data_IF_571563375726
#
_entry.id   IF_571563375726
#
_cell.length_a   1.000
_cell.length_b   1.000
_cell.length_c   1.000
_cell.angle_alpha   90.00
_cell.angle_beta   90.00
_cell.angle_gamma   90.00
#
_symmetry.space_group_name_H-M   'P 1'
#
loop_
_entity.id
_entity.type
_entity.pdbx_description
1 polymer ?
#
# COMPACT_ATOMS: atom_id res chain seq x y z
N UNK A 1 -9.37 4.41 1.13
CA UNK A 1 -10.84 4.01 1.59
C UNK A 1 -11.09 4.10 -0.49
N UNK A 2 -11.80 2.54 -0.96
CA UNK A 2 -11.81 2.73 -2.41
C UNK A 2 -13.12 3.59 -2.72
N UNK A 3 -13.90 3.72 -2.00
CA UNK A 3 -15.25 5.08 -1.91
C UNK A 3 -14.41 6.28 -2.64
N UNK A 4 -13.17 6.66 -1.88
CA UNK A 4 -12.59 8.32 -1.95
C UNK A 4 -11.53 8.25 -2.88
N UNK A 5 -11.27 6.91 -3.56
CA UNK A 5 -9.89 6.73 -4.54
C UNK A 5 -10.14 7.56 -5.89
N UNK A 6 -9.00 8.28 -6.47
CA UNK A 6 -9.39 8.64 -7.94
C UNK A 6 -9.23 7.43 -9.07
N UNK A 7 -10.73 8.16 -10.03
CA UNK A 7 -10.72 7.20 -10.90
C UNK A 7 -9.05 6.24 -11.53
N UNK A 8 -9.26 5.02 -11.73
CA UNK A 8 -8.54 4.40 -12.56
C UNK A 8 -7.12 3.84 -11.27
N UNK A 9 -7.28 4.19 -10.45
CA UNK A 9 -6.56 4.00 -9.04
C UNK A 9 -6.41 2.25 -8.71
N UNK A 10 -5.65 2.03 -8.57
CA UNK A 10 -5.64 0.27 -7.81
C UNK A 10 -6.59 0.51 -6.76
N UNK A 11 -6.74 0.85 -5.69
CA UNK A 11 -8.07 1.28 -4.76
C UNK A 11 -9.27 1.17 -5.17
N UNK A 12 -9.33 1.68 -6.34
CA UNK A 12 -10.91 2.27 -6.82
C UNK A 12 -11.32 1.26 -8.01
N UNK A 13 -10.09 0.71 -8.51
CA UNK A 13 -10.52 -0.66 -9.76
C UNK A 13 -10.29 -2.02 -8.73
N UNK A 14 -9.80 -2.01 -8.29
CA UNK A 14 -10.05 -3.50 -6.99
C UNK A 14 -9.89 -3.46 -5.76
N UNK A 15 -10.28 -2.41 -4.95
CA UNK A 15 -10.33 -2.13 -3.48
C UNK A 15 -11.83 -2.37 -2.99
N UNK A 16 -12.66 -3.54 -2.16
CA UNK A 16 -13.98 -3.70 -1.45
C UNK A 16 -14.30 -2.79 -0.35
N UNK A 17 -13.42 -2.11 0.41
CA UNK A 17 -13.89 -1.66 1.25
C UNK A 17 -12.30 -0.68 1.84
N UNK A 18 -12.89 -0.30 3.14
CA UNK A 18 -11.19 0.38 4.06
C UNK A 18 -10.51 -0.57 4.44
N UNK A 19 -11.03 -1.47 4.87
CA UNK A 19 -9.85 -2.68 5.65
C UNK A 19 -9.25 -3.50 4.42
N UNK A 20 -10.33 -3.77 3.40
CA UNK A 20 -9.98 -5.19 2.18
C UNK A 20 -9.54 -3.74 1.02
N UNK A 21 -8.49 -3.10 1.22
CA UNK A 21 -8.53 -2.00 0.20
C UNK A 21 -7.41 -2.26 -1.06
N UNK A 22 -7.08 -3.84 -1.46
CA UNK A 22 -6.30 -4.48 -2.61
C UNK A 22 -4.85 -3.83 -2.37
N UNK A 23 -4.03 -3.34 -2.40
CA UNK A 23 -2.98 -2.85 -1.76
C UNK A 23 -2.47 -2.18 -0.72
N UNK A 24 -1.50 -2.41 -0.24
CA UNK A 24 -0.45 -1.87 0.54
C UNK A 24 0.59 -0.94 -0.13
N UNK A 25 1.43 0.17 0.59
CA UNK A 25 2.17 1.07 -0.21
C UNK A 25 2.69 1.61 1.51
N UNK A 26 4.06 2.07 1.54
CA UNK A 26 4.73 2.65 2.41
C UNK A 26 4.45 3.93 2.29
N UNK A 27 4.11 5.05 3.61
CA UNK A 27 3.81 6.19 3.43
C UNK A 27 4.94 7.02 3.73
N UNK A 28 6.41 6.78 3.80
CA UNK A 28 7.08 8.11 3.81
C UNK A 28 8.04 6.95 3.03
N UNK A 29 9.64 7.89 3.18
CA UNK A 29 10.78 6.72 2.63
C UNK A 29 11.28 6.09 3.90
N UNK A 30 10.90 6.56 5.13
CA UNK A 30 11.98 6.42 6.29
C UNK A 30 10.88 5.28 6.59
N UNK A 31 9.66 4.75 5.92
CA UNK A 31 9.05 3.58 6.77
C UNK A 31 9.10 2.34 5.54
N UNK A 32 9.16 3.10 4.54
CA UNK A 32 9.97 2.05 3.37
C UNK A 32 11.25 1.59 3.91
N UNK A 33 11.93 2.41 3.84
CA UNK A 33 13.04 1.15 4.77
C UNK A 33 12.98 0.10 5.67
N UNK A 34 11.85 0.45 6.33
CA UNK A 34 11.82 -0.46 7.57
C UNK A 34 10.78 -1.52 7.37
N UNK A 35 9.75 -1.10 6.08
CA UNK A 35 9.05 -2.35 5.83
C UNK A 35 9.82 -3.14 4.79
N UNK A 36 10.55 -2.15 3.78
CA UNK A 36 11.43 -3.44 2.90
C UNK A 36 12.36 -4.54 3.82
N UNK A 37 13.02 -4.10 4.76
CA UNK A 37 13.87 -4.87 5.91
C UNK A 37 13.08 -5.61 6.31
N UNK A 38 12.30 -5.74 6.78
CA UNK A 38 11.19 -6.64 7.64
C UNK A 38 11.06 -7.81 6.66
N UNK A 39 10.58 -7.13 5.36
CA UNK A 39 10.20 -8.63 4.28
C UNK A 39 11.02 -9.20 3.49
N UNK A 40 12.39 -8.22 3.26
CA UNK A 40 13.57 -8.45 2.59
C UNK A 40 15.21 -8.30 4.06
N UNK A 41 15.04 -8.94 4.55
CA UNK A 41 16.52 -8.79 5.18
C UNK A 41 18.13 -8.46 5.03
N UNK A 42 17.62 -8.90 3.82
CA UNK A 42 19.41 -9.21 2.45
C UNK A 42 19.21 -7.71 1.97
N UNK A 43 18.41 -6.97 1.64
CA UNK A 43 18.24 -5.62 0.91
C UNK A 43 18.59 -4.64 1.85
N UNK A 44 19.34 -4.66 3.30
CA UNK A 44 19.60 -3.41 4.01
C UNK A 44 20.72 -3.39 4.39
#
# INVERSE_FOLDING_TARGET
>A
DPAKASENSIRKLYGTNKGENATHGSDAPETAKVEIKFFFPELA
#
